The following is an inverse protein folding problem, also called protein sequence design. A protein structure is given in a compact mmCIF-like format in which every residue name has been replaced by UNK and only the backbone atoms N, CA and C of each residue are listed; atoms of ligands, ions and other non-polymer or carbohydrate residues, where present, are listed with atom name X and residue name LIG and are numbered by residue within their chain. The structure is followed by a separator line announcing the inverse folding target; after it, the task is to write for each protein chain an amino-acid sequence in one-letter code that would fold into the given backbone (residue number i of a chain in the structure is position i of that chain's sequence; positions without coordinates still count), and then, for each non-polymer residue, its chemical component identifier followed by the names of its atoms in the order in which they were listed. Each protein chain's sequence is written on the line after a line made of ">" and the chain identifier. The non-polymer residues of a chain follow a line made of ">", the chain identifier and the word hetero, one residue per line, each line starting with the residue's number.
data_IF_308237720634
#
_entry.id   IF_308237720634
#
_cell.length_a   1.000
_cell.length_b   1.000
_cell.length_c   1.000
_cell.angle_alpha   90.00
_cell.angle_beta   90.00
_cell.angle_gamma   90.00
#
_symmetry.space_group_name_H-M   'P 1'
#
loop_
_entity.id
_entity.type
_entity.pdbx_description
1 polymer ?
#
# COMPACT_ATOMS: atom_id res chain seq x y z
N UNK A 1 12.18 22.15 -10.79
CA UNK A 1 10.71 22.73 -11.47
C UNK A 1 10.11 21.52 -11.54
N UNK A 2 9.00 21.01 -10.77
CA UNK A 2 8.25 20.03 -11.18
C UNK A 2 7.54 19.53 -11.99
N UNK A 3 7.95 18.55 -12.87
CA UNK A 3 7.30 18.06 -13.86
C UNK A 3 6.23 17.84 -13.86
N UNK A 4 5.24 17.97 -15.11
CA UNK A 4 3.84 17.76 -15.03
C UNK A 4 3.28 16.10 -14.73
N UNK A 5 4.20 15.08 -15.25
CA UNK A 5 4.10 13.49 -14.87
C UNK A 5 4.31 13.49 -13.70
N UNK A 6 5.21 14.33 -12.88
CA UNK A 6 4.92 14.36 -11.27
C UNK A 6 4.03 14.51 -10.45
N UNK A 7 3.23 15.80 -10.84
CA UNK A 7 2.21 16.25 -10.38
C UNK A 7 1.47 15.20 -10.41
N UNK A 8 1.16 14.65 -11.97
CA UNK A 8 0.02 13.37 -12.06
C UNK A 8 0.26 12.64 -10.99
N UNK A 9 1.66 12.05 -10.88
CA UNK A 9 1.75 11.15 -10.06
C UNK A 9 1.50 11.19 -8.56
N UNK A 10 1.93 12.41 -8.17
CA UNK A 10 1.20 12.75 -6.52
C UNK A 10 -0.12 12.84 -6.75
N UNK A 11 -1.19 13.31 -7.62
CA UNK A 11 -2.61 13.12 -7.42
C UNK A 11 -2.95 12.02 -7.49
N UNK A 12 -2.34 10.99 -8.22
CA UNK A 12 -2.65 10.06 -8.59
C UNK A 12 -2.73 8.83 -7.26
N UNK A 13 -1.75 9.17 -6.48
CA UNK A 13 -1.39 8.87 -4.99
C UNK A 13 -2.44 9.19 -3.85
N UNK A 14 -2.63 10.49 -3.88
CA UNK A 14 -3.50 11.49 -3.25
C UNK A 14 -4.61 10.92 -3.44
N UNK A 15 -5.45 10.23 -4.39
CA UNK A 15 -6.83 9.81 -4.85
C UNK A 15 -6.65 8.23 -4.13
N UNK A 16 -5.64 7.39 -4.14
CA UNK A 16 -5.44 6.43 -3.99
C UNK A 16 -5.66 5.94 -2.29
N UNK A 17 -5.02 7.01 -1.88
CA UNK A 17 -5.41 7.04 -0.28
C UNK A 17 -6.73 7.66 0.20
N UNK A 18 -7.27 7.93 -0.84
CA UNK A 18 -8.43 8.71 -0.50
C UNK A 18 -9.58 7.41 -0.69
N UNK A 19 -9.19 7.12 -1.86
CA UNK A 19 -10.07 5.42 -2.14
C UNK A 19 -9.52 4.54 -1.17
N UNK A 20 -8.55 4.32 -0.78
CA UNK A 20 -8.37 2.81 0.69
C UNK A 20 -9.51 3.84 1.82
N UNK A 21 -9.50 4.65 1.74
CA UNK A 21 -10.04 5.39 3.59
C UNK A 21 -11.84 4.84 3.36
N UNK A 22 -12.12 5.07 2.05
CA UNK A 22 -13.55 4.86 1.76
C UNK A 22 -13.57 3.57 1.46
N UNK A 23 -12.93 2.72 0.83
CA UNK A 23 -13.15 1.12 0.22
C UNK A 23 -12.85 0.16 1.09
N UNK A 24 -11.77 0.35 2.35
CA UNK A 24 -11.17 -0.09 3.29
C UNK A 24 -11.78 -0.10 4.43
N UNK A 25 -12.27 0.94 4.93
CA UNK A 25 -12.82 1.34 6.29
C UNK A 25 -13.14 0.66 7.62
N UNK A 26 -12.87 0.94 8.50
CA UNK A 26 -13.06 -0.76 9.52
C UNK A 26 -14.80 -0.66 9.81
N UNK A 27 -15.24 -2.12 9.52
CA UNK A 27 -16.42 -1.69 9.94
C UNK A 27 -16.78 -2.03 11.61
N UNK A 28 -17.62 -1.78 11.76
CA UNK A 28 -18.12 -1.89 13.66
C UNK A 28 -18.67 -2.96 14.04
N UNK A 29 -17.75 -3.75 14.75
CA UNK A 29 -17.96 -5.09 15.79
C UNK A 29 -19.58 -5.00 16.11
N UNK A 30 -19.97 -6.13 15.82
CA UNK A 30 -21.26 -5.74 16.41
C UNK A 30 -21.44 -7.18 16.74
N UNK A 31 -21.76 -7.69 18.22
CA UNK A 31 -21.57 -8.88 18.85
C UNK A 31 -22.65 -10.04 18.25
N UNK A 32 -22.56 -11.23 18.29
CA UNK A 32 -23.52 -12.22 17.65
C UNK A 32 -23.59 -11.99 16.10
N UNK A 33 -23.39 -11.12 15.72
CA UNK A 33 -23.90 -10.52 14.07
C UNK A 33 -22.35 -10.39 13.27
N UNK A 34 -21.25 -9.94 13.55
CA UNK A 34 -20.34 -9.15 12.65
C UNK A 34 -19.49 -10.82 12.45
N UNK A 35 -18.98 -11.49 11.82
CA UNK A 35 -18.60 -12.48 11.64
C UNK A 35 -16.72 -12.29 11.82
N UNK A 36 -16.34 -13.15 12.83
CA UNK A 36 -15.05 -13.46 13.00
C UNK A 36 -14.01 -14.08 12.34
N UNK A 37 -13.18 -13.74 11.74
CA UNK A 37 -12.22 -14.52 10.80
C UNK A 37 -11.32 -14.29 10.99
N UNK A 38 -10.48 -16.18 11.29
CA UNK A 38 -9.15 -16.44 11.94
C UNK A 38 -8.10 -15.98 11.42
N UNK A 39 -8.21 -15.56 10.23
CA UNK A 39 -7.03 -14.89 9.58
C UNK A 39 -7.67 -13.62 8.37
N UNK A 40 -6.61 -13.26 8.25
CA UNK A 40 -7.57 -11.60 6.92
C UNK A 40 -6.00 -10.76 6.61
N UNK A 41 -6.47 -10.21 5.26
CA UNK A 41 -5.13 -9.23 5.16
C UNK A 41 -5.57 -8.33 5.92
N UNK A 42 -4.18 -7.47 6.25
CA UNK A 42 -4.02 -6.37 7.07
C UNK A 42 -2.79 -5.61 6.17
N UNK A 43 -3.53 -4.57 5.80
CA UNK A 43 -3.07 -3.38 5.08
C UNK A 43 -3.54 -2.23 5.22
N UNK A 44 -2.71 -0.89 5.19
CA UNK A 44 -3.17 0.39 4.86
C UNK A 44 -3.35 0.98 3.36
N UNK A 45 -3.09 2.56 3.39
CA UNK A 45 -2.94 2.88 2.27
C UNK A 45 -1.62 2.76 1.79
N UNK A 46 -0.42 2.97 2.95
CA UNK A 46 0.83 2.94 2.06
C UNK A 46 0.88 2.03 1.41
N UNK A 47 0.65 0.76 1.68
CA UNK A 47 0.86 -0.65 1.05
C UNK A 47 0.10 -0.29 -0.59
N UNK A 48 -0.64 0.00 -0.90
CA UNK A 48 -1.78 0.54 -2.18
C UNK A 48 -1.32 1.24 -2.90
N UNK A 49 -0.75 2.42 -1.84
CA UNK A 49 -0.38 3.75 -2.50
C UNK A 49 1.56 2.96 -3.53
N UNK A 50 2.13 2.38 -2.50
CA UNK A 50 3.68 1.89 -2.82
C UNK A 50 3.41 0.60 -4.01
N UNK A 51 2.41 -0.20 -4.20
CA UNK A 51 1.72 -0.85 -5.22
C UNK A 51 1.84 -0.13 -6.52
N UNK A 52 0.78 0.78 -6.43
CA UNK A 52 0.29 2.12 -7.85
C UNK A 52 1.35 2.82 -7.88
N UNK A 53 2.32 3.32 -6.88
CA UNK A 53 3.85 3.82 -7.11
C UNK A 53 4.36 2.96 -8.38
N UNK A 54 5.10 1.99 -8.20
CA UNK A 54 5.63 0.99 -8.30
C UNK A 54 5.01 0.25 -9.52
N UNK A 55 3.78 0.43 -9.98
CA UNK A 55 2.77 0.10 -11.01
C UNK A 55 2.82 1.14 -12.04
N UNK A 56 3.34 2.62 -11.78
CA UNK A 56 3.10 4.16 -12.62
C UNK A 56 4.62 3.98 -13.26
N UNK A 57 5.65 3.50 -12.53
CA UNK A 57 6.95 2.71 -12.97
C UNK A 57 6.75 1.61 -13.54
N UNK A 58 5.77 1.02 -13.96
CA UNK A 58 5.94 -0.37 -15.11
C UNK A 58 6.51 -1.08 -14.43
N UNK A 59 7.10 -1.05 -13.13
CA UNK A 59 8.37 -2.02 -12.78
C UNK A 59 7.59 -3.11 -11.96
N UNK A 60 7.37 -4.36 -12.81
CA UNK A 60 6.36 -5.24 -12.19
C UNK A 60 7.54 -6.62 -11.91
N UNK A 61 8.59 -6.48 -11.58
CA UNK A 61 9.92 -7.52 -11.31
C UNK A 61 10.36 -6.91 -10.06
N UNK A 62 11.21 -7.66 -9.56
CA UNK A 62 12.07 -7.48 -8.28
C UNK A 62 12.80 -5.99 -8.65
N UNK A 63 12.77 -5.54 -8.31
CA UNK A 63 13.35 -4.08 -8.21
C UNK A 63 14.29 -3.01 -7.27
N UNK A 64 13.96 -1.95 -7.44
CA UNK A 64 14.81 -1.13 -6.43
C UNK A 64 13.86 -0.85 -5.30
N UNK A 65 12.62 -1.23 -5.05
CA UNK A 65 12.14 -1.43 -3.85
C UNK A 65 11.85 -3.01 -3.39
N UNK A 66 12.04 -3.72 -4.21
CA UNK A 66 12.46 -4.95 -3.99
C UNK A 66 13.84 -5.40 -3.34
N UNK A 67 14.66 -4.71 -3.65
CA UNK A 67 16.21 -4.46 -2.99
C UNK A 67 15.82 -3.65 -1.63
N UNK A 68 15.03 -2.35 -1.76
CA UNK A 68 15.02 -2.18 -0.26
C UNK A 68 14.19 -3.31 0.48
N UNK A 69 13.30 -3.29 0.50
CA UNK A 69 12.23 -4.94 1.44
C UNK A 69 13.31 -5.93 1.72
N UNK A 70 14.38 -6.34 1.01
CA UNK A 70 15.52 -7.17 1.38
C UNK A 70 16.31 -6.82 2.05
N UNK A 71 16.69 -5.78 2.18
CA UNK A 71 17.60 -4.85 2.83
C UNK A 71 17.52 -4.47 4.71
N UNK A 72 16.27 -4.25 4.23
CA UNK A 72 14.97 -4.00 5.50
C UNK A 72 14.66 -5.38 6.27
N UNK A 73 14.31 -5.94 5.45
CA UNK A 73 13.61 -7.22 6.08
C UNK A 73 15.42 -8.01 6.76
N UNK A 74 16.36 -8.05 5.68
CA UNK A 74 17.35 -8.69 6.85
C UNK A 74 18.09 -8.04 7.98
N UNK A 75 18.26 -6.99 7.98
CA UNK A 75 18.45 -6.13 9.21
C UNK A 75 17.41 -6.50 10.05
N UNK A 76 16.13 -6.50 9.94
CA UNK A 76 15.02 -6.66 10.91
C UNK A 76 14.96 -8.66 11.93
N UNK A 77 15.82 -9.25 10.77
CA UNK A 77 16.10 -10.36 11.01
C UNK A 77 17.57 -10.63 11.53
N UNK A 78 18.18 -10.06 11.75
CA UNK A 78 19.49 -9.55 12.34
C UNK A 78 20.95 -10.79 11.64
N UNK A 79 20.66 -10.81 9.97
CA UNK A 79 20.90 -11.20 8.93
C UNK A 79 22.11 -10.62 7.93
#
# INVERSE_FOLDING_TARGET
>A
MTTQKEKLREQIIQNVEKFCNIAFAEKEFVPGKTRIHYAGRVFDENEISELVDSALDMWLTLGPEGKKFCNEFSKYLGV
#
